data_IF_988969565240
#
_entry.id   IF_988969565240
#
_cell.length_a   1.000
_cell.length_b   1.000
_cell.length_c   1.000
_cell.angle_alpha   90.00
_cell.angle_beta   90.00
_cell.angle_gamma   90.00
#
_symmetry.space_group_name_H-M   'P 1'
#
loop_
_entity.id
_entity.type
_entity.pdbx_description
1 polymer ?
#
# COMPACT_ATOMS: atom_id res chain seq x y z
N UNK A 1 6.70 1.01 -4.00
CA UNK A 1 5.74 0.42 -4.42
C UNK A 1 4.58 0.40 -3.68
N UNK A 2 3.40 1.06 -4.18
CA UNK A 2 1.91 0.71 -2.59
C UNK A 2 0.90 -0.16 -3.61
N UNK A 3 0.33 -0.40 -2.50
CA UNK A 3 -0.67 -1.52 -2.80
C UNK A 3 -1.62 -1.39 -1.47
N UNK A 4 -2.86 -1.95 -1.85
CA UNK A 4 -3.76 -2.02 -0.91
C UNK A 4 -4.82 -3.33 -0.72
N UNK A 5 -4.78 -3.81 0.38
CA UNK A 5 -5.51 -5.59 0.54
C UNK A 5 -6.53 -5.67 1.82
N UNK A 6 -7.61 -5.88 0.98
CA UNK A 6 -8.93 -5.58 1.87
C UNK A 6 -8.90 -7.31 2.91
N UNK A 7 -8.77 -7.03 4.32
CA UNK A 7 -8.93 -8.14 5.06
C UNK A 7 -9.86 -8.27 5.55
N UNK A 8 -10.22 -9.48 5.72
CA UNK A 8 -12.04 -10.31 6.65
C UNK A 8 -11.46 -9.30 8.14
N UNK A 9 -12.48 -9.17 9.12
CA UNK A 9 -12.70 -8.66 10.18
C UNK A 9 -13.04 -10.14 11.04
N UNK A 10 -12.77 -9.93 12.46
CA UNK A 10 -13.57 -11.01 13.51
C UNK A 10 -14.47 -10.59 13.95
N UNK A 11 -14.99 -11.46 14.85
CA UNK A 11 -16.38 -10.89 15.72
C UNK A 11 -15.42 -9.53 16.32
N UNK A 12 -14.50 -9.28 16.83
CA UNK A 12 -14.03 -8.46 17.93
C UNK A 12 -13.79 -7.48 17.46
N UNK A 13 -13.82 -6.98 15.90
CA UNK A 13 -13.73 -5.47 15.39
C UNK A 13 -14.93 -4.69 15.89
N UNK A 14 -14.72 -3.85 15.83
CA UNK A 14 -15.78 -2.47 15.89
C UNK A 14 -16.74 -2.37 14.94
N UNK A 15 -17.80 -1.89 15.17
CA UNK A 15 -18.73 -1.49 13.70
C UNK A 15 -18.27 -0.25 13.21
N UNK A 16 -17.56 0.52 13.88
CA UNK A 16 -17.04 1.87 13.46
C UNK A 16 -15.54 1.37 12.97
N UNK A 17 -14.61 0.50 13.10
CA UNK A 17 -13.71 0.02 12.12
C UNK A 17 -13.41 -1.15 10.99
N UNK A 18 -14.60 -0.80 10.89
CA UNK A 18 -15.06 -1.91 9.49
C UNK A 18 -16.08 -1.56 8.75
N UNK A 19 -15.81 -1.64 7.07
CA UNK A 19 -16.74 -1.70 6.31
C UNK A 19 -16.69 -2.85 4.74
N UNK A 20 -17.59 -2.71 4.20
CA UNK A 20 -17.82 -3.77 3.16
C UNK A 20 -17.08 -3.46 2.22
N UNK A 21 -16.00 -3.83 0.85
CA UNK A 21 -15.61 -3.82 0.21
C UNK A 21 -16.22 -5.04 -1.03
N UNK A 22 -16.91 -4.19 -2.16
CA UNK A 22 -17.87 -5.06 -2.65
C UNK A 22 -17.30 -6.11 -4.09
N UNK A 23 -15.88 -5.30 -4.20
CA UNK A 23 -14.76 -6.02 -5.57
C UNK A 23 -14.64 -7.63 -4.81
N UNK A 24 -14.37 -7.38 -3.48
CA UNK A 24 -13.95 -8.48 -2.32
C UNK A 24 -14.63 -9.35 -1.68
N UNK A 25 -16.20 -9.27 -1.91
CA UNK A 25 -16.70 -9.69 -0.99
C UNK A 25 -16.84 -9.70 0.73
N UNK A 26 -15.49 -8.57 0.77
CA UNK A 26 -15.21 -9.11 2.31
C UNK A 26 -16.00 -7.63 3.33
N UNK A 27 -16.08 -8.08 4.28
CA UNK A 27 -16.65 -7.03 5.45
C UNK A 27 -15.30 -6.82 6.04
N UNK A 28 -14.77 -6.23 6.07
CA UNK A 28 -13.11 -6.07 6.65
C UNK A 28 -12.50 -4.78 6.70
N UNK A 29 -11.26 -4.54 6.68
CA UNK A 29 -10.27 -3.15 7.21
C UNK A 29 -9.64 -3.54 5.28
N UNK A 30 -9.38 -2.22 4.92
CA UNK A 30 -8.05 -2.31 4.63
C UNK A 30 -7.11 -1.49 4.59
N UNK A 31 -5.74 -2.91 4.45
CA UNK A 31 -4.33 -2.02 4.60
C UNK A 31 -3.71 -1.91 3.63
N UNK A 32 -3.43 -0.51 3.48
CA UNK A 32 -2.43 0.17 2.79
C UNK A 32 -0.97 0.09 3.56
N UNK A 33 0.10 -0.41 2.13
CA UNK A 33 1.08 -0.87 2.12
C UNK A 33 2.12 -0.45 1.18
N UNK A 34 2.67 0.38 1.69
CA UNK A 34 3.83 1.06 0.67
C UNK A 34 5.61 0.46 1.01
N UNK A 35 6.30 -0.36 -0.04
CA UNK A 35 7.10 -0.82 -0.06
C UNK A 35 8.42 0.06 -1.39
N UNK A 36 9.11 -0.08 -0.69
CA UNK A 36 10.84 0.28 -1.01
C UNK A 36 10.99 -0.48 -2.69
N UNK A 37 11.82 -0.74 -3.32
CA UNK A 37 12.69 -1.94 -4.46
C UNK A 37 12.96 -3.04 -4.08
N UNK A 38 13.15 -2.96 -2.31
CA UNK A 38 13.46 -4.58 -1.74
C UNK A 38 11.90 -5.26 -1.36
N UNK A 39 10.92 -4.97 -1.20
CA UNK A 39 10.11 -5.62 -0.79
C UNK A 39 9.71 -4.81 0.67
N UNK A 40 10.71 -4.14 1.26
CA UNK A 40 10.91 -3.34 2.90
C UNK A 40 9.42 -2.60 3.07
N UNK A 41 8.56 -2.82 4.53
CA UNK A 41 7.69 -1.78 4.53
C UNK A 41 8.13 -0.06 4.80
N UNK A 42 7.76 0.50 4.26
CA UNK A 42 8.30 1.87 4.26
C UNK A 42 6.59 2.78 5.11
N UNK A 43 6.09 2.69 4.26
CA UNK A 43 4.52 2.88 5.54
C UNK A 43 3.36 1.99 5.38
N UNK A 44 2.69 2.30 6.72
CA UNK A 44 1.52 1.52 6.41
C UNK A 44 0.47 2.24 6.96
N UNK A 45 -1.29 1.87 6.53
CA UNK A 45 -2.12 2.71 6.57
C UNK A 45 -3.19 1.46 6.70
N UNK A 46 -3.95 1.59 7.55
CA UNK A 46 -5.57 0.94 8.06
C UNK A 46 -6.62 1.61 7.52
N UNK A 47 -7.33 1.29 6.92
CA UNK A 47 -8.96 1.91 6.97
C UNK A 47 -9.83 1.08 6.52
N UNK A 48 -11.29 1.37 7.04
CA UNK A 48 -12.43 0.70 6.51
C UNK A 48 -12.38 0.39 5.43
N UNK A 49 -12.56 -1.35 5.31
CA UNK A 49 -12.68 -1.90 3.72
C UNK A 49 -13.54 -0.99 2.49
N UNK A 50 -14.26 -0.33 2.64
CA UNK A 50 -15.32 0.30 1.56
C UNK A 50 -14.44 1.61 1.27
N UNK A 51 -13.40 2.50 1.84
CA UNK A 51 -12.31 3.44 1.27
C UNK A 51 -12.32 2.81 0.16
N UNK A 52 -11.53 3.79 -0.51
CA UNK A 52 -11.17 3.53 -1.89
C UNK A 52 -9.07 3.54 -1.68
N UNK A 53 -8.84 3.05 -2.36
CA UNK A 53 -7.47 2.98 -2.40
C UNK A 53 -6.94 4.41 -2.51
N UNK A 54 -7.53 5.52 -3.51
CA UNK A 54 -6.74 6.87 -3.26
C UNK A 54 -6.64 7.36 -2.02
N UNK A 55 -7.80 7.59 -1.84
CA UNK A 55 -8.41 8.06 -0.33
C UNK A 55 -7.27 7.79 0.94
N UNK A 56 -7.13 6.23 0.90
CA UNK A 56 -6.16 5.40 1.60
C UNK A 56 -4.59 5.71 1.23
N UNK A 57 -4.34 5.75 -0.07
CA UNK A 57 -2.95 6.26 0.15
C UNK A 57 -2.88 7.72 0.14
N UNK A 58 -3.53 8.83 -0.40
CA UNK A 58 -3.60 9.92 0.66
C UNK A 58 -3.59 10.29 2.43
N UNK A 59 -4.51 9.83 2.42
CA UNK A 59 -4.42 9.49 4.27
C UNK A 59 -2.89 9.04 4.81
N UNK A 60 -2.01 7.74 3.93
CA UNK A 60 -1.16 7.35 4.34
C UNK A 60 0.52 8.47 4.37
N UNK A 61 0.04 8.79 3.12
CA UNK A 61 0.63 10.13 3.23
C UNK A 61 0.44 11.38 4.10
N UNK A 62 -0.10 11.55 4.63
CA UNK A 62 -0.94 12.63 5.46
C UNK A 62 -0.17 12.03 7.02
N UNK A 63 -0.60 11.09 7.14
CA UNK A 63 0.41 10.78 8.65
C UNK A 63 1.82 10.18 8.66
N UNK A 64 2.37 10.26 7.81
CA UNK A 64 3.64 10.65 7.49
C UNK A 64 4.58 11.81 6.66
N UNK A 65 3.68 13.02 7.26
CA UNK A 65 4.35 13.91 7.05
C UNK A 65 6.24 14.79 7.23
N UNK A 66 5.64 14.27 8.67
CA UNK A 66 7.15 14.80 9.14
C UNK A 66 8.55 14.03 8.49
N UNK A 67 8.31 12.82 8.23
CA UNK A 67 9.60 11.92 7.68
C UNK A 67 9.68 12.33 5.90
N UNK A 68 8.71 12.78 5.46
CA UNK A 68 8.73 13.96 3.68
C UNK A 68 9.79 15.15 4.55
N UNK A 69 8.59 15.39 5.57
CA UNK A 69 9.48 17.05 5.40
C UNK A 69 10.98 17.13 6.13
N UNK A 70 11.40 16.24 7.07
CA UNK A 70 12.62 15.99 7.71
C UNK A 70 13.43 15.89 6.11
N UNK A 71 13.24 14.86 5.56
CA UNK A 71 14.03 14.43 3.82
C UNK A 71 14.01 15.24 3.02
N UNK A 72 13.19 16.69 2.82
CA UNK A 72 12.69 17.33 1.74
C UNK A 72 13.69 17.73 0.81
N UNK A 73 14.57 17.83 1.64
CA UNK A 73 16.35 18.37 0.73
C UNK A 73 16.97 17.21 0.48
N UNK A 74 17.17 16.37 0.83
CA UNK A 74 17.88 15.29 0.77
C UNK A 74 17.17 13.92 -0.04
N UNK A 75 16.08 14.38 -0.15
CA UNK A 75 15.23 13.06 -1.03
C UNK A 75 15.18 13.43 -2.46
N UNK A 76 15.69 11.88 -3.03
CA UNK A 76 15.84 12.09 -4.49
C UNK A 76 14.68 11.97 -5.04
N UNK A 77 14.61 12.13 -6.56
CA UNK A 77 13.34 12.11 -7.28
C UNK A 77 12.65 10.35 -7.24
N UNK A 78 11.62 10.18 -6.68
CA UNK A 78 11.28 8.81 -6.60
C UNK A 78 10.13 8.34 -7.24
N UNK A 79 10.22 7.39 -7.90
CA UNK A 79 8.83 7.47 -8.76
C UNK A 79 8.00 6.11 -7.35
N UNK A 80 6.80 6.42 -7.11
CA UNK A 80 5.80 5.38 -6.81
C UNK A 80 4.76 4.50 -7.50
N UNK A 81 5.15 3.43 -7.94
CA UNK A 81 4.15 2.50 -8.75
C UNK A 81 3.52 2.45 -8.35
N UNK A 82 2.35 2.53 -8.91
CA UNK A 82 0.76 2.30 -8.27
C UNK A 82 -0.29 1.14 -9.02
N UNK A 83 -0.82 0.26 -8.33
CA UNK A 83 -1.68 -0.75 -9.34
C UNK A 83 -2.64 0.04 -10.43
N UNK A 84 -3.04 -0.49 -11.25
CA UNK A 84 -4.46 0.21 -12.25
C UNK A 84 -5.90 0.65 -10.98
N UNK A 85 -6.34 0.43 -10.39
CA UNK A 85 -7.03 0.86 -9.52
C UNK A 85 -6.91 2.45 -8.93
N UNK A 86 -5.82 2.66 -8.75
CA UNK A 86 -4.98 3.93 -8.35
C UNK A 86 -5.22 5.52 -9.84
N UNK A 87 -5.64 6.40 -9.37
CA UNK A 87 -5.85 7.78 -10.07
C UNK A 87 -4.85 8.77 -9.89
N UNK A 88 -3.61 8.99 -10.36
CA UNK A 88 -2.29 9.19 -10.40
C UNK A 88 -2.69 10.65 -9.93
N UNK A 89 -2.89 11.27 -10.77
CA UNK A 89 -3.38 12.81 -11.15
C UNK A 89 -4.00 13.27 -10.10
N UNK A 90 -5.24 12.46 -9.13
CA UNK A 90 -6.12 13.04 -8.42
C UNK A 90 -5.04 12.95 -7.01
N UNK A 91 -4.32 11.85 -6.68
CA UNK A 91 -3.72 11.43 -5.95
C UNK A 91 -2.45 13.09 -5.48
N UNK A 92 -1.75 13.33 -6.56
CA UNK A 92 -1.24 13.78 -6.92
C UNK A 92 -1.34 15.54 -6.58
N UNK A 93 -3.09 16.22 -6.92
CA UNK A 93 -3.45 16.98 -6.94
C UNK A 93 -3.79 17.23 -4.96
N UNK A 94 -4.39 16.29 -4.50
CA UNK A 94 -4.88 16.34 -3.12
C UNK A 94 -3.41 16.53 -2.19
N UNK A 95 -2.40 15.42 -3.13
CA UNK A 95 -0.95 16.17 -1.83
C UNK A 95 -0.28 17.14 -2.28
N UNK A 96 -0.62 17.71 -3.50
CA UNK A 96 -0.12 19.00 -3.30
C UNK A 96 -0.24 19.95 -3.09
N UNK A 97 -1.60 19.81 -2.44
CA UNK A 97 -2.21 21.06 -1.21
C UNK A 97 -1.56 20.95 0.25
N UNK A 98 -1.00 19.73 0.64
CA UNK A 98 -0.15 19.60 2.01
C UNK A 98 1.30 19.60 1.36
N UNK A 99 1.76 19.12 0.73
CA UNK A 99 3.05 19.08 0.07
C UNK A 99 3.59 19.50 -0.98
N UNK A 100 3.34 21.14 -1.19
CA UNK A 100 3.88 21.75 -2.32
C UNK A 100 5.47 21.34 -2.34
N UNK A 101 6.31 21.74 -1.95
CA UNK A 101 7.83 21.40 -1.56
C UNK A 101 8.34 19.70 -2.41
N UNK A 102 7.78 19.11 -1.97
CA UNK A 102 7.82 17.56 -1.99
C UNK A 102 7.17 16.94 -3.25
N UNK A 103 6.22 17.85 -3.85
CA UNK A 103 5.53 16.89 -5.03
C UNK A 103 6.48 16.91 -6.49
N UNK A 104 7.15 18.06 -6.47
CA UNK A 104 8.18 17.89 -7.66
C UNK A 104 9.17 17.17 -7.41
N UNK A 105 9.64 16.43 -6.47
CA UNK A 105 10.55 15.48 -5.88
C UNK A 105 9.76 13.39 -6.62
N UNK A 106 8.37 13.65 -6.09
CA UNK A 106 7.80 12.79 -6.26
C UNK A 106 6.54 12.40 -7.80
N UNK A 107 6.82 11.05 -8.33
CA UNK A 107 6.27 10.94 -9.56
C UNK A 107 5.02 9.86 -9.24
N UNK A 108 3.95 9.63 -9.37
CA UNK A 108 3.14 8.74 -9.26
C UNK A 108 2.70 8.08 -10.60
N UNK A 109 2.79 6.74 -11.16
CA UNK A 109 3.28 6.05 -12.26
C UNK A 109 2.13 4.85 -12.11
N UNK A 110 1.63 4.64 -13.13
CA UNK A 110 0.64 3.19 -13.46
C UNK A 110 2.09 2.30 -13.10
N UNK A 111 1.53 0.57 -12.62
CA UNK A 111 2.28 0.04 -13.20
C UNK A 111 1.93 -0.86 -14.12
N UNK A 112 2.74 -0.62 -15.53
CA UNK A 112 2.31 -1.13 -16.99
C UNK A 112 1.91 -2.54 -16.88
N UNK A 113 1.01 -2.71 -17.31
CA UNK A 113 0.04 -4.33 -17.63
C UNK A 113 0.52 -4.62 -19.29
N UNK A 114 1.25 -5.92 -19.54
CA UNK A 114 1.35 -5.76 -20.86
C UNK A 114 -0.39 -5.88 -21.40
N UNK A 115 -0.06 -5.67 -22.55
CA UNK A 115 -1.45 -5.72 -23.48
C UNK A 115 -1.08 -6.79 -23.95
N UNK A 116 -2.83 -7.69 -24.20
CA UNK A 116 -2.89 -9.31 -24.88
C UNK A 116 -1.39 -9.41 -26.29
N UNK A 117 -1.50 -8.08 -26.75
CA UNK A 117 -0.50 -7.80 -28.90
C UNK A 117 0.40 -8.14 -28.19
N UNK A 118 1.12 -7.21 -26.98
CA UNK A 118 2.21 -7.20 -26.56
C UNK A 118 3.12 -8.52 -25.98
N UNK A 119 1.73 -9.84 -25.49
CA UNK A 119 2.48 -11.10 -24.72
C UNK A 119 2.38 -11.90 -25.99
N UNK A 120 1.38 -11.77 -26.77
CA UNK A 120 1.63 -12.54 -27.96
C UNK A 120 3.16 -12.00 -28.93
N UNK A 121 3.46 -11.11 -28.99
CA UNK A 121 4.81 -10.67 -29.57
C UNK A 121 5.59 -11.49 -28.84
N UNK A 122 5.58 -11.71 -27.66
CA UNK A 122 6.81 -11.90 -26.63
C UNK A 122 6.65 -13.75 -26.16
N UNK A 123 5.80 -14.12 -27.09
CA UNK A 123 5.65 -15.73 -27.52
C UNK A 123 5.24 -16.31 -25.56
N UNK A 124 4.28 -14.94 -25.16
CA UNK A 124 4.35 -15.73 -23.95
C UNK A 124 2.82 -15.47 -23.99
N UNK A 125 2.25 -17.00 -23.32
CA UNK A 125 0.45 -17.32 -22.86
C UNK A 125 0.22 -16.91 -21.33
N UNK A 126 -0.28 -16.35 -20.77
CA UNK A 126 -0.79 -16.90 -19.75
C UNK A 126 -0.32 -15.28 -19.07
N UNK A 127 -0.09 -15.68 -17.63
CA UNK A 127 0.43 -14.46 -16.20
C UNK A 127 1.41 -14.31 -16.79
N UNK A 128 1.99 -12.90 -16.80
CA UNK A 128 2.75 -12.21 -17.28
C UNK A 128 3.27 -11.07 -15.90
N UNK A 129 4.20 -11.78 -14.65
CA UNK A 129 4.57 -11.14 -13.52
C UNK A 129 5.53 -9.45 -14.13
N UNK A 130 4.63 -8.50 -13.84
CA UNK A 130 5.35 -7.19 -13.73
C UNK A 130 6.37 -6.90 -13.16
N UNK A 131 7.58 -7.36 -13.05
CA UNK A 131 8.34 -7.19 -12.16
C UNK A 131 8.44 -5.77 -10.81
N UNK A 132 7.93 -5.21 -10.87
CA UNK A 132 7.52 -4.50 -10.16
C UNK A 132 7.07 -4.33 -9.13
N UNK A 133 5.71 -5.24 -9.87
CA UNK A 133 4.67 -5.83 -9.16
C UNK A 133 4.84 -6.74 -8.14
N UNK A 134 5.47 -7.26 -8.61
CA UNK A 134 5.92 -9.06 -7.92
C UNK A 134 6.66 -8.17 -6.37
N UNK A 135 7.30 -7.35 -6.49
CA UNK A 135 7.75 -6.67 -4.59
C UNK A 135 7.22 -6.93 -3.88
N UNK A 136 6.06 -5.95 -4.13
CA UNK A 136 4.62 -5.40 -3.06
C UNK A 136 3.54 -7.23 -3.20
N UNK A 137 3.08 -7.85 -4.19
CA UNK A 137 2.53 -8.87 -3.93
C UNK A 137 3.09 -10.43 -3.07
N UNK A 138 4.52 -10.00 -3.09
CA UNK A 138 5.85 -10.82 -2.10
C UNK A 138 5.49 -10.49 -0.61
N UNK A 139 5.43 -8.81 -0.51
CA UNK A 139 5.92 -8.32 0.95
C UNK A 139 4.12 -8.77 1.34
N UNK A 140 2.97 -8.62 0.28
CA UNK A 140 1.79 -8.97 1.35
C UNK A 140 2.11 -10.57 1.66
N UNK A 141 2.01 -11.40 0.46
CA UNK A 141 2.23 -12.60 0.41
C UNK A 141 3.33 -13.34 2.05
N UNK A 142 4.32 -12.65 2.50
CA UNK A 142 4.68 -12.56 3.59
C UNK A 142 3.98 -11.94 4.86
N UNK A 143 3.11 -11.05 4.66
CA UNK A 143 1.96 -10.70 5.54
C UNK A 143 1.03 -11.53 6.05
N UNK A 144 0.64 -12.29 5.18
CA UNK A 144 -0.44 -13.58 4.59
C UNK A 144 0.15 -15.08 5.60
N UNK A 145 1.85 -15.23 5.49
CA UNK A 145 1.91 -16.37 6.15
C UNK A 145 1.81 -16.41 7.70
N UNK A 146 1.83 -14.94 8.57
CA UNK A 146 1.41 -14.12 9.61
C UNK A 146 0.14 -14.84 9.89
N UNK A 147 0.06 -16.20 10.88
CA UNK A 147 -1.61 -16.21 11.21
C UNK A 147 -2.15 -15.51 11.99
N UNK A 148 -1.93 -14.39 12.35
CA UNK A 148 -2.63 -13.57 13.43
C UNK A 148 -2.76 -12.01 12.08
N UNK A 149 -2.11 -11.90 10.93
CA UNK A 149 -2.82 -11.51 9.90
C UNK A 149 -3.50 -11.37 8.67
N UNK A 150 -3.77 -12.98 8.98
CA UNK A 150 -4.56 -13.24 7.76
C UNK A 150 -6.21 -12.72 7.60
N UNK A 151 -6.54 -12.77 9.01
CA UNK A 151 -8.02 -11.99 9.10
C UNK A 151 -7.47 -10.64 10.44
N UNK A 152 -8.46 -9.76 10.33
CA UNK A 152 -8.13 -8.64 11.57
C UNK A 152 -8.70 -9.11 12.66
N UNK A 153 -8.29 -9.48 13.69
CA UNK A 153 -8.64 -9.26 15.20
C UNK A 153 -8.46 -8.06 15.93
N UNK A 154 -8.09 -7.36 15.47
CA UNK A 154 -7.74 -5.72 16.11
C UNK A 154 -9.24 -5.69 16.23
N UNK A 155 -9.84 -4.67 17.66
CA UNK A 155 -11.00 -4.23 17.80
C UNK A 155 -11.02 -2.86 17.21
N UNK A 156 -9.80 -1.85 16.93
CA UNK A 156 -9.65 -0.54 15.89
C UNK A 156 -8.98 -0.71 14.60
N UNK A 157 -9.08 0.15 14.28
CA UNK A 157 -7.62 0.37 13.00
C UNK A 157 -6.63 0.66 13.37
N UNK A 158 -6.60 1.51 14.19
CA UNK A 158 -5.53 2.16 14.75
C UNK A 158 -4.54 0.95 15.55
N UNK A 159 -5.01 0.00 16.21
CA UNK A 159 -4.56 -0.65 16.83
C UNK A 159 -4.05 -2.27 15.52
N UNK A 160 -5.03 -2.09 14.62
CA UNK A 160 -4.39 -2.77 13.38
C UNK A 160 -3.26 -2.03 12.24
N UNK A 161 -3.01 -0.76 12.49
CA UNK A 161 -1.90 -0.45 11.86
C UNK A 161 -0.93 -0.41 12.64
N UNK A 162 -0.99 -0.33 13.82
CA UNK A 162 0.05 -0.17 15.29
C UNK A 162 0.70 -2.36 14.94
N UNK A 163 -0.12 -2.97 15.03
CA UNK A 163 0.25 -4.23 14.46
C UNK A 163 1.32 -4.50 13.43
N UNK A 164 1.08 -3.97 12.74
CA UNK A 164 1.84 -3.59 11.05
C UNK A 164 2.80 -2.70 11.32
N UNK A 165 2.66 -1.45 11.75
CA UNK A 165 4.37 -0.81 12.34
C UNK A 165 5.09 -1.84 13.09
N UNK A 166 4.75 -2.48 14.30
CA UNK A 166 5.56 -3.24 14.75
C UNK A 166 6.44 -4.18 13.47
N UNK A 167 5.88 -5.12 12.89
CA UNK A 167 6.35 -5.95 12.10
C UNK A 167 7.45 -4.86 11.14
N UNK A 168 7.20 -4.11 10.77
CA UNK A 168 8.23 -2.97 10.17
C UNK A 168 9.16 -3.14 10.96
N UNK A 169 8.83 -2.50 12.23
CA UNK A 169 10.59 -2.75 13.08
C UNK A 169 11.30 -3.71 13.22
N UNK A 170 10.46 -4.64 13.68
CA UNK A 170 11.39 -6.09 13.68
C UNK A 170 12.08 -6.52 12.11
N UNK A 171 11.23 -6.09 11.36
CA UNK A 171 12.11 -6.45 9.55
C UNK A 171 13.33 -5.32 9.74
N UNK A 172 13.16 -3.99 9.92
CA UNK A 172 13.64 -3.04 9.79
C UNK A 172 15.03 -3.44 10.63
N UNK A 173 14.96 -3.83 12.08
CA UNK A 173 15.85 -4.14 13.35
C UNK A 173 16.67 -5.84 12.47
N UNK A 174 16.10 -6.59 12.27
CA UNK A 174 16.81 -7.89 11.49
C UNK A 174 17.37 -7.79 10.26
N UNK A 175 17.29 -6.66 9.57
CA UNK A 175 18.21 -6.30 8.75
C UNK A 175 18.84 -5.67 8.72
N UNK A 176 19.23 -4.71 9.97
CA UNK A 176 20.32 -3.86 10.26
C UNK A 176 21.51 -4.53 11.07
N UNK A 177 21.51 -6.27 10.95
CA UNK A 177 22.28 -7.40 11.72
C UNK A 177 22.85 -7.93 10.58
#
# INVERSE_FOLDING_TARGET
MVDSQAVKNTCLASRQSKGFCFYKATNGIKRHLAVDSSGFPLFTYCSKANISDDVGLIEMFKQNLDYFRDKALDMPKTTILLDNGYHPERIRKELEEFYPEIMDKIQFELSPKPSKQEKLAQGKTGFVPVKARWVVERSNAWVERCKSLVKNFERTNANAKLKLCFIRLLIKRLASF
#
